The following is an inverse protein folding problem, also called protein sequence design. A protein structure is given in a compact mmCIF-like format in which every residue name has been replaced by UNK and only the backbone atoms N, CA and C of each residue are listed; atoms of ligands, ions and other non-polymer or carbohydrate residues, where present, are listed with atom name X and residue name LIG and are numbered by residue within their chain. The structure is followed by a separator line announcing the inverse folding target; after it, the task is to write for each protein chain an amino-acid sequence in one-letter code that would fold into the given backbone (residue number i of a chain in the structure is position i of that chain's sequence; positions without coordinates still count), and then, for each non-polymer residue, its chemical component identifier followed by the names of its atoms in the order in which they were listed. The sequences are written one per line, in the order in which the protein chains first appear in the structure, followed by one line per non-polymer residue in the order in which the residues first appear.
data_IF_908522183755
#
_entry.id   IF_908522183755
#
_cell.length_a   1.000
_cell.length_b   1.000
_cell.length_c   1.000
_cell.angle_alpha   90.00
_cell.angle_beta   90.00
_cell.angle_gamma   90.00
#
_symmetry.space_group_name_H-M   'P 1'
#
loop_
_entity.id
_entity.type
_entity.pdbx_description
1 polymer ?
#
# COMPACT_ATOMS: atom_id res chain seq x y z
N UNK A 1 21.80 -49.55 28.23
CA UNK A 1 20.51 -48.50 28.44
C UNK A 1 20.98 -47.48 29.16
N UNK A 2 20.52 -46.61 27.70
CA UNK A 2 20.18 -45.21 28.01
C UNK A 2 19.48 -44.42 26.43
N UNK A 3 18.46 -44.56 26.26
CA UNK A 3 17.65 -43.37 25.83
C UNK A 3 17.88 -42.33 25.10
N UNK A 4 17.58 -42.27 23.78
CA UNK A 4 16.22 -41.20 23.28
C UNK A 4 16.58 -39.85 23.74
N UNK A 5 16.27 -38.77 23.01
CA UNK A 5 15.27 -38.52 21.95
C UNK A 5 15.62 -37.66 20.51
N UNK A 6 15.32 -37.72 19.71
CA UNK A 6 14.61 -36.53 18.76
C UNK A 6 14.03 -35.41 19.12
N UNK A 7 13.75 -34.28 18.87
CA UNK A 7 13.57 -33.10 18.33
C UNK A 7 13.98 -31.59 18.50
N UNK A 8 14.19 -31.06 17.98
CA UNK A 8 12.68 -30.42 16.52
C UNK A 8 13.13 -29.06 15.93
N UNK A 9 12.64 -29.06 14.70
CA UNK A 9 13.32 -27.87 13.80
C UNK A 9 12.35 -26.94 14.67
N UNK A 10 13.27 -25.52 14.32
CA UNK A 10 12.53 -24.27 13.75
C UNK A 10 13.55 -23.15 13.54
N UNK A 11 13.60 -23.02 12.23
CA UNK A 11 12.63 -22.19 11.75
C UNK A 11 14.04 -20.50 11.24
N UNK A 12 13.66 -20.35 10.24
CA UNK A 12 15.02 -19.06 9.32
C UNK A 12 14.33 -18.03 10.29
N UNK A 13 15.36 -17.45 10.74
CA UNK A 13 15.15 -16.00 11.70
C UNK A 13 14.68 -15.39 10.58
N UNK A 14 13.79 -14.24 11.17
CA UNK A 14 13.35 -13.09 10.25
C UNK A 14 14.14 -12.10 10.10
N UNK A 15 14.42 -11.70 9.03
CA UNK A 15 15.05 -10.10 8.81
C UNK A 15 14.34 -9.75 7.25
N UNK A 16 13.02 -9.08 7.17
CA UNK A 16 13.20 -8.16 6.75
C UNK A 16 13.43 -6.50 7.09
N UNK A 17 15.07 -6.27 7.26
CA UNK A 17 15.03 -5.34 6.83
C UNK A 17 14.09 -3.74 5.92
N UNK A 18 14.01 -2.74 6.86
CA UNK A 18 12.85 -2.15 6.06
C UNK A 18 12.81 -0.99 7.11
N UNK A 19 13.65 -0.34 7.56
CA UNK A 19 13.58 1.10 8.26
C UNK A 19 13.57 2.08 6.67
N UNK A 20 12.03 2.23 6.87
CA UNK A 20 12.15 3.57 6.42
C UNK A 20 11.60 4.64 7.55
N UNK A 21 12.47 5.21 7.62
CA UNK A 21 12.25 6.58 8.60
C UNK A 21 11.08 7.73 8.18
N UNK A 22 10.08 7.20 8.17
CA UNK A 22 8.67 8.21 7.67
C UNK A 22 9.31 9.07 9.34
N UNK A 23 9.47 10.30 8.47
CA UNK A 23 9.67 11.39 9.30
C UNK A 23 7.97 12.00 9.53
N UNK A 24 7.61 11.75 10.62
CA UNK A 24 6.14 12.33 11.08
C UNK A 24 6.08 13.95 10.97
N UNK A 25 5.99 14.80 9.75
CA UNK A 25 5.46 15.87 9.51
C UNK A 25 4.47 16.36 9.08
N UNK A 26 3.60 16.43 10.10
CA UNK A 26 2.27 17.51 9.65
C UNK A 26 0.68 16.82 9.98
N UNK A 27 0.52 16.62 11.09
CA UNK A 27 -0.98 16.74 11.38
C UNK A 27 -1.56 15.59 10.73
N UNK A 28 -0.93 14.30 10.28
CA UNK A 28 -1.97 13.39 9.96
C UNK A 28 -3.21 13.19 10.80
N UNK A 29 -4.11 13.31 10.47
CA UNK A 29 -5.65 12.66 11.10
C UNK A 29 -5.52 11.04 11.03
N UNK A 30 -4.59 10.85 10.28
CA UNK A 30 -4.71 9.28 10.05
C UNK A 30 -2.90 8.63 10.25
N UNK A 31 -3.41 7.15 11.08
CA UNK A 31 -1.64 6.76 11.28
C UNK A 31 -1.16 5.89 9.69
N UNK A 32 0.17 6.53 9.55
CA UNK A 32 0.88 6.42 8.09
C UNK A 32 0.69 4.61 7.69
N UNK A 33 0.78 3.73 8.43
CA UNK A 33 -0.16 2.42 8.20
C UNK A 33 -1.30 2.60 8.13
N UNK A 34 -2.24 2.96 8.34
CA UNK A 34 -3.79 3.44 7.37
C UNK A 34 -3.60 4.27 5.68
N UNK A 35 -2.80 5.45 6.22
CA UNK A 35 -2.15 5.54 4.47
C UNK A 35 -1.68 4.97 3.58
N UNK A 36 -1.38 4.00 3.93
CA UNK A 36 -0.83 2.60 3.21
C UNK A 36 -1.39 1.60 2.71
N UNK A 37 -2.14 1.23 3.84
CA UNK A 37 -3.45 0.08 3.44
C UNK A 37 -3.96 0.70 2.60
N UNK A 38 -4.53 2.21 2.55
CA UNK A 38 -5.70 2.47 1.69
C UNK A 38 -4.80 3.31 0.14
N UNK A 39 -3.59 3.20 0.10
CA UNK A 39 -2.92 3.42 -0.56
C UNK A 39 -2.56 2.09 -2.01
N UNK A 40 -2.57 0.93 -0.98
CA UNK A 40 -2.40 -0.11 -2.00
C UNK A 40 -4.19 -0.73 -2.14
N UNK A 41 -4.86 -0.46 -1.83
CA UNK A 41 -6.42 -0.37 -1.91
C UNK A 41 -6.24 0.52 -2.99
N UNK A 42 -6.36 1.48 -3.32
CA UNK A 42 -5.97 2.44 -4.09
C UNK A 42 -5.07 1.76 -5.59
N UNK A 43 -3.85 1.34 -5.46
CA UNK A 43 -3.20 0.74 -6.66
C UNK A 43 -3.81 -0.31 -6.59
N UNK A 44 -4.57 -1.28 -6.08
CA UNK A 44 -5.56 -2.95 -6.39
C UNK A 44 -6.61 -1.78 -7.70
N UNK A 45 -7.69 -0.63 -6.90
CA UNK A 45 -8.19 -0.56 -7.75
C UNK A 45 -8.06 0.28 -9.27
N UNK A 46 -6.93 0.68 -9.35
CA UNK A 46 -6.43 1.34 -11.09
C UNK A 46 -5.98 0.22 -11.21
N UNK A 47 -5.22 -1.27 -10.85
CA UNK A 47 -5.04 -1.92 -11.85
C UNK A 47 -6.56 -2.65 -12.47
N UNK A 48 -7.10 -2.98 -11.50
CA UNK A 48 -8.53 -3.82 -12.26
C UNK A 48 -9.31 -3.02 -13.05
N UNK A 49 -9.16 -1.70 -12.87
CA UNK A 49 -10.09 -0.54 -14.08
C UNK A 49 -8.99 -0.17 -15.31
N UNK A 50 -7.97 0.08 -15.10
CA UNK A 50 -7.08 -0.65 -16.41
C UNK A 50 -7.17 -1.66 -17.24
N UNK A 51 -7.47 -2.25 -16.27
CA UNK A 51 -7.73 -3.91 -17.20
C UNK A 51 -8.81 -3.99 -17.70
N UNK A 52 -9.61 -3.47 -17.15
CA UNK A 52 -11.03 -3.40 -17.84
C UNK A 52 -11.18 -1.96 -19.19
N UNK A 53 -10.12 -1.40 -18.93
CA UNK A 53 -10.29 -0.46 -20.17
C UNK A 53 -10.99 1.20 -19.64
N UNK A 54 -11.23 1.25 -18.10
CA UNK A 54 -12.03 1.75 -18.02
C UNK A 54 -11.30 3.17 -17.35
N UNK A 55 -11.94 4.42 -18.00
CA UNK A 55 -11.68 5.98 -17.67
C UNK A 55 -11.25 5.68 -15.80
N UNK A 56 -10.97 6.16 -15.44
CA UNK A 56 -10.43 6.27 -14.09
C UNK A 56 -10.95 7.82 -13.57
N UNK A 57 -11.73 7.68 -12.81
CA UNK A 57 -11.73 9.17 -12.21
C UNK A 57 -11.59 9.56 -10.90
N UNK A 58 -11.10 10.66 -10.52
CA UNK A 58 -10.98 10.77 -9.12
C UNK A 58 -12.43 10.98 -8.22
N UNK A 59 -13.39 11.04 -8.60
CA UNK A 59 -14.75 11.11 -8.09
C UNK A 59 -14.96 9.30 -7.93
N UNK A 60 -14.81 8.51 -8.67
CA UNK A 60 -14.92 7.21 -8.63
C UNK A 60 -13.81 6.45 -7.60
N UNK A 61 -12.75 6.88 -7.09
CA UNK A 61 -11.57 6.82 -6.41
C UNK A 61 -11.69 7.31 -5.15
N UNK A 62 -12.70 8.70 -4.67
CA UNK A 62 -12.97 9.04 -3.69
C UNK A 62 -14.21 8.42 -3.28
N UNK A 63 -14.63 7.61 -3.55
CA UNK A 63 -16.30 6.95 -3.50
C UNK A 63 -16.14 5.72 -2.93
N UNK A 64 -14.89 5.11 -3.70
CA UNK A 64 -15.02 3.47 -4.05
C UNK A 64 -13.64 3.04 -2.70
N UNK A 65 -12.75 3.83 -2.63
CA UNK A 65 -11.68 3.41 -2.22
C UNK A 65 -11.14 4.43 -0.36
N UNK A 66 -10.95 5.64 -0.88
CA UNK A 66 -10.70 6.40 0.16
C UNK A 66 -12.33 7.07 0.79
N UNK A 67 -13.43 7.38 0.37
CA UNK A 67 -14.67 7.50 1.22
C UNK A 67 -14.19 8.50 2.25
N UNK A 68 -14.16 8.43 3.71
CA UNK A 68 -13.88 8.98 4.80
C UNK A 68 -12.41 9.52 4.81
N UNK A 69 -11.56 9.03 4.16
CA UNK A 69 -10.37 9.50 4.12
C UNK A 69 -10.09 10.59 2.75
N UNK A 70 -10.59 11.47 2.32
CA UNK A 70 -10.54 12.37 1.86
C UNK A 70 -9.87 13.51 2.03
N UNK A 71 -9.15 14.07 3.16
CA UNK A 71 -8.74 14.54 3.47
C UNK A 71 -6.61 14.69 3.62
N UNK A 72 -6.71 13.19 3.51
CA UNK A 72 -5.25 12.34 3.07
C UNK A 72 -5.46 11.86 2.04
N UNK A 73 -6.32 12.07 0.65
CA UNK A 73 -6.24 11.78 -0.77
C UNK A 73 -4.59 12.01 -1.21
N UNK A 74 -4.45 13.18 -0.92
CA UNK A 74 -3.43 13.28 -1.48
C UNK A 74 -1.95 12.69 -0.93
N UNK A 75 -1.93 12.63 0.02
CA UNK A 75 -1.01 11.51 0.62
C UNK A 75 -1.15 9.71 -0.01
N UNK A 76 -2.15 9.50 -0.19
CA UNK A 76 -2.43 8.06 -0.26
C UNK A 76 -2.07 8.06 -2.04
N UNK A 77 -2.29 9.19 -2.87
CA UNK A 77 -2.68 9.48 -3.88
C UNK A 77 -1.12 9.16 -4.27
N UNK A 78 -0.40 10.02 -3.76
CA UNK A 78 1.35 10.02 -3.89
C UNK A 78 1.28 8.61 -3.63
N UNK A 79 1.72 8.34 -2.68
CA UNK A 79 1.98 6.59 -1.80
C UNK A 79 1.56 5.75 -3.12
N UNK A 80 0.30 5.77 -3.70
CA UNK A 80 -0.20 4.79 -4.78
C UNK A 80 0.44 4.93 -6.06
N UNK A 81 0.45 6.60 -6.39
CA UNK A 81 1.63 6.45 -7.52
C UNK A 81 3.14 5.79 -7.49
N UNK A 82 4.03 5.78 -6.62
CA UNK A 82 4.86 5.53 -6.19
C UNK A 82 4.88 4.27 -6.05
N UNK A 83 3.99 2.87 -5.55
CA UNK A 83 3.77 1.95 -5.09
C UNK A 83 3.78 1.74 -6.99
N UNK A 84 2.89 1.95 -7.93
CA UNK A 84 2.11 2.08 -9.24
C UNK A 84 3.61 1.75 -9.86
N UNK A 85 4.66 2.86 -9.76
CA UNK A 85 6.07 2.87 -10.21
C UNK A 85 6.49 2.17 -10.40
N UNK A 86 7.13 1.92 -8.64
CA UNK A 86 8.00 0.99 -8.80
C UNK A 86 8.07 -0.38 -8.46
N UNK A 87 6.82 -1.17 -8.41
CA UNK A 87 6.17 -2.15 -8.25
C UNK A 87 5.71 -2.77 -9.83
N UNK A 88 4.95 -2.23 -10.17
CA UNK A 88 4.18 -2.10 -11.96
C UNK A 88 4.99 -1.53 -13.03
N UNK A 89 5.27 -0.72 -12.39
CA UNK A 89 6.51 0.01 -13.88
C UNK A 89 5.23 1.41 -14.56
N UNK A 90 4.06 1.17 -13.93
CA UNK A 90 2.96 1.95 -14.42
C UNK A 90 3.08 3.33 -13.72
N UNK A 91 2.50 4.38 -13.95
CA UNK A 91 2.37 5.81 -14.08
C UNK A 91 1.05 6.27 -13.90
N UNK A 92 0.38 6.52 -12.69
CA UNK A 92 -0.61 7.33 -12.82
C UNK A 92 -0.78 8.80 -13.26
N UNK A 93 -1.11 8.94 -14.28
CA UNK A 93 -1.27 11.14 -15.02
C UNK A 93 -2.82 11.05 -15.19
N UNK A 94 -2.80 12.05 -14.89
CA UNK A 94 -3.95 12.59 -14.62
C UNK A 94 -4.10 13.39 -16.20
N UNK A 95 -5.26 12.87 -16.95
CA UNK A 95 -5.63 13.30 -18.14
C UNK A 95 -6.89 14.65 -18.35
N UNK A 96 -6.76 15.52 -18.71
CA UNK A 96 -7.97 16.38 -18.33
C UNK A 96 -8.88 16.16 -19.58
#
# INVERSE_FOLDING_TARGET
MSQRKRSKGVGSSQVTDGDEDFIPTQQARYSPDQVNQKANELVQFLLVKDQKKIPIKRADMLKNVIREYRDAYTEIAGQAGRILQETFGLRLVEID
#
